data_IF_719081062997
#
_entry.id   IF_719081062997
#
_cell.length_a   1.000
_cell.length_b   1.000
_cell.length_c   1.000
_cell.angle_alpha   90.00
_cell.angle_beta   90.00
_cell.angle_gamma   90.00
#
_symmetry.space_group_name_H-M   'P 1'
#
loop_
_entity.id
_entity.type
_entity.pdbx_description
1 polymer ?
#
# COMPACT_ATOMS: atom_id res chain seq x y z
N UNK A 1 -29.71 9.66 -13.97
CA UNK A 1 -29.05 10.32 -14.27
C UNK A 1 -27.32 10.81 -12.99
N UNK A 2 -26.58 9.54 -12.97
CA UNK A 2 -25.80 10.03 -11.97
C UNK A 2 -24.89 11.23 -11.96
N UNK A 3 -24.34 12.12 -11.15
CA UNK A 3 -23.73 13.18 -10.97
C UNK A 3 -22.50 13.09 -11.51
N UNK A 4 -21.67 13.35 -12.52
CA UNK A 4 -20.43 13.28 -12.75
C UNK A 4 -19.76 14.35 -11.25
N UNK A 5 -19.52 13.32 -10.26
CA UNK A 5 -18.47 14.10 -9.22
C UNK A 5 -16.92 14.66 -10.18
N UNK A 6 -17.14 15.76 -10.45
CA UNK A 6 -15.72 16.45 -10.78
C UNK A 6 -14.90 16.63 -9.52
N UNK A 7 -14.54 16.22 -8.58
CA UNK A 7 -13.63 16.68 -7.40
C UNK A 7 -12.78 15.28 -7.71
N UNK A 8 -11.61 15.72 -7.53
CA UNK A 8 -10.24 14.76 -7.00
C UNK A 8 -10.74 13.05 -6.46
N UNK A 9 -10.23 11.67 -7.33
CA UNK A 9 -10.49 10.68 -7.04
C UNK A 9 -10.40 10.55 -5.17
N UNK A 10 -11.62 10.06 -4.95
CA UNK A 10 -11.62 10.07 -3.01
C UNK A 10 -10.48 8.84 -3.13
N UNK A 11 -9.88 8.99 -1.92
CA UNK A 11 -8.83 8.03 -1.24
C UNK A 11 -9.47 7.12 -0.31
N UNK A 12 -9.28 5.76 -0.68
CA UNK A 12 -9.83 4.66 0.00
C UNK A 12 -8.64 4.30 1.49
N UNK A 13 -9.30 4.61 2.50
CA UNK A 13 -7.90 3.88 3.73
C UNK A 13 -8.38 2.46 4.04
N UNK A 14 -7.42 1.60 3.65
CA UNK A 14 -7.67 -0.23 3.97
C UNK A 14 -6.83 -0.48 4.27
N UNK A 15 -6.47 -1.80 4.65
CA UNK A 15 -5.88 -2.69 5.24
C UNK A 15 -5.30 -3.16 3.81
N UNK A 16 -3.92 -3.46 4.31
CA UNK A 16 -2.93 -3.79 3.25
C UNK A 16 -3.84 -5.36 2.79
N UNK A 17 -4.40 -6.40 3.76
CA UNK A 17 -5.45 -7.57 3.02
C UNK A 17 -6.43 -7.29 2.89
N UNK A 18 -6.85 -5.99 2.45
CA UNK A 18 -8.19 -5.86 1.65
C UNK A 18 -7.87 -5.03 0.35
N UNK A 19 -6.42 -4.88 0.00
CA UNK A 19 -6.10 -4.49 -1.50
C UNK A 19 -6.42 -5.08 -2.29
N UNK A 20 -6.70 -6.64 -2.66
CA UNK A 20 -7.15 -7.76 -3.30
C UNK A 20 -8.49 -7.28 -3.92
N UNK A 21 -9.36 -6.94 -2.90
CA UNK A 21 -10.58 -6.28 -3.44
C UNK A 21 -11.11 -5.30 -4.23
N UNK A 22 -9.98 -4.51 -4.21
CA UNK A 22 -10.18 -2.92 -4.95
C UNK A 22 -9.87 -3.44 -6.82
N UNK A 23 -10.90 -2.78 -7.14
CA UNK A 23 -10.13 -2.85 -8.56
C UNK A 23 -9.19 -1.85 -9.44
N UNK A 24 -7.93 -2.18 -10.21
CA UNK A 24 -6.93 -1.13 -10.62
C UNK A 24 -7.39 0.45 -10.80
N UNK A 25 -6.79 1.15 -10.61
CA UNK A 25 -7.22 2.57 -10.70
C UNK A 25 -7.86 2.97 -9.48
N UNK A 26 -8.25 2.21 -8.81
CA UNK A 26 -8.46 2.58 -7.03
C UNK A 26 -7.30 3.50 -6.59
N UNK A 27 -7.96 4.77 -6.05
CA UNK A 27 -6.98 5.14 -5.13
C UNK A 27 -6.98 5.15 -3.14
N UNK A 28 -6.10 4.18 -2.92
CA UNK A 28 -5.88 3.62 -1.85
C UNK A 28 -5.22 4.41 -0.70
N UNK A 29 -5.47 4.47 0.63
CA UNK A 29 -4.56 4.46 1.64
C UNK A 29 -4.13 3.54 2.31
N UNK A 30 -3.12 2.94 2.70
CA UNK A 30 -2.81 1.99 3.72
C UNK A 30 -1.65 1.99 4.30
N UNK A 31 -1.36 1.08 5.49
CA UNK A 31 0.05 0.82 6.00
C UNK A 31 0.14 -0.35 6.23
N UNK A 32 1.94 -0.63 5.84
CA UNK A 32 2.56 -1.48 5.69
C UNK A 32 4.28 -1.58 6.34
N UNK A 33 4.68 -2.69 7.02
CA UNK A 33 5.88 -2.74 7.06
C UNK A 33 7.09 -3.15 5.93
N UNK A 34 7.72 -2.22 5.81
CA UNK A 34 9.00 -2.31 4.91
C UNK A 34 9.86 -3.90 5.21
N UNK A 35 9.30 -4.65 4.49
CA UNK A 35 10.54 -5.76 4.72
C UNK A 35 11.21 -6.10 3.29
N UNK A 36 11.06 -5.49 2.23
CA UNK A 36 12.31 -5.88 1.05
C UNK A 36 12.14 -3.90 0.51
N UNK A 37 13.02 -3.94 0.10
CA UNK A 37 13.16 -2.64 -1.33
C UNK A 37 14.31 -3.23 -2.15
N UNK A 38 13.86 -3.17 -3.44
CA UNK A 38 14.54 -3.51 -4.82
C UNK A 38 15.27 -2.12 -5.48
N UNK A 39 16.39 -2.02 -4.96
CA UNK A 39 16.79 -0.62 -6.37
C UNK A 39 16.57 -1.02 -7.68
N UNK A 40 16.71 -1.88 -8.21
CA UNK A 40 16.86 -2.18 -9.90
C UNK A 40 15.55 -1.79 -9.98
N UNK A 41 14.33 -1.98 -9.75
CA UNK A 41 12.74 -2.00 -9.91
C UNK A 41 12.00 -0.69 -9.20
N UNK A 42 12.60 0.04 -8.24
CA UNK A 42 11.84 0.69 -7.45
C UNK A 42 11.02 0.25 -6.86
N UNK A 43 11.21 -0.87 -6.49
CA UNK A 43 9.57 -1.15 -5.67
C UNK A 43 10.16 -1.83 -4.31
N UNK A 44 9.08 -1.33 -3.25
CA UNK A 44 9.14 -2.30 -1.82
C UNK A 44 8.18 -2.67 -1.79
N UNK A 45 8.25 -3.61 -1.12
CA UNK A 45 7.85 -5.00 -0.65
C UNK A 45 7.16 -4.58 0.21
N UNK A 46 5.87 -4.21 1.16
CA UNK A 46 5.47 -3.91 2.21
C UNK A 46 4.63 -5.36 2.55
N UNK A 47 4.56 -5.48 3.99
CA UNK A 47 3.90 -6.75 4.77
C UNK A 47 2.75 -5.75 6.02
N UNK A 48 1.61 -6.80 6.27
CA UNK A 48 1.08 -6.75 7.64
C UNK A 48 0.63 -7.49 8.13
N UNK A 49 0.95 -7.98 9.18
CA UNK A 49 0.27 -9.30 9.82
C UNK A 49 -1.07 -8.90 10.59
N UNK A 50 -1.52 -8.29 9.60
CA UNK A 50 -2.99 -7.74 10.45
C UNK A 50 -4.21 -7.88 9.47
N UNK A 51 -4.89 -8.95 9.35
CA UNK A 51 -5.17 -9.79 10.74
C UNK A 51 -4.24 -11.51 10.44
N UNK A 52 -4.15 -11.57 12.01
CA UNK A 52 -2.98 -12.78 11.93
C UNK A 52 -3.21 -13.49 11.40
N UNK A 53 -1.89 -14.09 10.30
CA UNK A 53 -2.08 -15.07 9.43
C UNK A 53 -2.13 -14.84 8.15
N UNK A 54 -2.53 -13.74 7.87
CA UNK A 54 -2.58 -13.03 6.51
C UNK A 54 -1.25 -13.25 5.86
N UNK A 55 -0.18 -13.78 5.00
CA UNK A 55 0.87 -13.03 4.38
C UNK A 55 0.32 -12.94 3.55
N UNK A 56 0.19 -11.65 2.83
CA UNK A 56 -0.47 -10.61 1.93
C UNK A 56 0.38 -9.69 2.00
N UNK A 57 1.23 -9.48 0.71
CA UNK A 57 2.60 -8.78 0.42
C UNK A 57 1.56 -7.60 -0.79
N UNK A 58 2.22 -6.36 -0.10
CA UNK A 58 2.15 -4.68 -1.34
C UNK A 58 2.98 -4.65 -1.87
N UNK A 59 3.49 -4.53 -3.53
CA UNK A 59 4.24 -4.16 -4.09
C UNK A 59 4.17 -2.88 -4.99
N UNK A 60 4.68 -2.37 -4.09
CA UNK A 60 4.66 -0.59 -4.03
C UNK A 60 5.84 0.21 -4.78
N UNK A 61 5.67 0.11 -6.32
CA UNK A 61 6.20 1.00 -6.94
C UNK A 61 6.58 2.22 -6.56
N UNK A 62 7.64 2.64 -6.63
CA UNK A 62 8.30 4.20 -5.57
C UNK A 62 8.62 4.97 -6.86
N UNK A 63 8.30 5.11 -8.34
CA UNK A 63 9.27 5.25 -9.54
C UNK A 63 8.85 6.82 -9.48
N UNK A 64 8.05 7.10 -8.91
CA UNK A 64 6.80 8.91 -9.25
C UNK A 64 7.38 9.64 -7.75
N UNK A 65 8.37 8.77 -6.58
CA UNK A 65 8.26 9.38 -6.10
C UNK A 65 9.65 9.40 -5.31
N UNK A 66 10.56 8.95 -5.77
CA UNK A 66 11.91 8.53 -5.74
C UNK A 66 12.97 9.81 -5.14
N UNK A 67 12.55 10.92 -6.30
CA UNK A 67 13.23 12.37 -5.87
C UNK A 67 12.53 12.96 -4.73
N UNK A 68 11.64 12.61 -3.81
CA UNK A 68 11.18 13.06 -2.38
C UNK A 68 11.28 12.05 -1.91
N UNK A 69 11.48 10.47 -1.62
CA UNK A 69 11.49 9.47 -0.71
C UNK A 69 13.02 10.37 -0.07
N UNK A 70 13.10 9.81 1.69
CA UNK A 70 14.19 10.18 2.40
C UNK A 70 14.67 8.92 2.42
N UNK A 71 16.30 8.87 2.53
CA UNK A 71 16.53 7.21 2.52
C UNK A 71 16.41 6.21 3.97
N UNK A 72 15.59 6.53 4.78
CA UNK A 72 15.25 6.03 6.11
C UNK A 72 13.92 5.87 5.71
N UNK A 73 12.96 5.73 5.03
CA UNK A 73 11.92 5.60 4.64
C UNK A 73 12.19 4.72 3.77
N UNK A 74 12.93 4.13 3.23
CA UNK A 74 13.38 2.70 2.43
C UNK A 74 14.26 1.85 3.50
N UNK A 75 14.03 1.88 5.02
CA UNK A 75 14.64 0.91 5.84
C UNK A 75 13.89 -0.16 6.19
N UNK A 76 14.06 -1.64 5.89
CA UNK A 76 13.69 -2.61 6.60
C UNK A 76 12.94 -2.20 7.65
N UNK A 77 11.79 -2.75 8.18
CA UNK A 77 11.40 -2.72 9.53
C UNK A 77 10.69 -1.41 10.13
N UNK A 78 10.47 -0.71 8.97
CA UNK A 78 9.72 0.87 9.02
C UNK A 78 8.39 0.54 8.66
N UNK A 79 7.63 1.31 9.57
CA UNK A 79 5.93 0.89 9.53
C UNK A 79 5.86 2.42 8.66
N UNK A 80 5.54 2.33 7.23
CA UNK A 80 5.22 3.64 6.07
C UNK A 80 3.40 3.57 6.03
N UNK A 81 3.20 4.53 5.68
CA UNK A 81 1.63 4.92 4.92
C UNK A 81 1.82 5.14 3.37
N UNK A 82 0.87 4.23 2.98
CA UNK A 82 1.31 4.28 0.99
C UNK A 82 0.22 5.14 0.69
N UNK A 83 0.19 6.20 -0.11
CA UNK A 83 -1.05 6.60 -0.69
C UNK A 83 -0.28 6.39 -2.03
N UNK A 84 -1.52 5.78 -3.07
CA UNK A 84 -1.48 4.99 -3.87
C UNK A 84 -2.47 5.10 -4.96
N UNK A 85 -2.28 4.07 -6.53
CA UNK A 85 -3.16 3.68 -7.06
C UNK A 85 -3.11 1.83 -7.29
N UNK A 86 -4.27 1.34 -7.10
CA UNK A 86 -3.75 -0.07 -7.79
C UNK A 86 -3.47 0.12 -8.75
N UNK A 87 -2.62 -0.74 -9.07
CA UNK A 87 -1.96 -1.39 -10.52
C UNK A 87 -3.27 -2.90 -11.41
N UNK A 88 -3.35 -2.73 -12.15
CA UNK A 88 -3.61 -4.09 -12.57
C UNK A 88 -2.62 -5.11 -12.66
N UNK A 89 -2.91 -6.40 -12.34
CA UNK A 89 -2.14 -7.22 -12.74
C UNK A 89 -1.30 -7.45 -13.96
N UNK A 90 -0.50 -6.26 -14.32
CA UNK A 90 0.60 -6.54 -15.41
C UNK A 90 1.14 -7.83 -15.24
N UNK A 91 0.79 -9.29 -15.44
CA UNK A 91 1.67 -10.13 -15.69
C UNK A 91 3.24 -9.82 -16.12
N UNK A 92 3.93 -10.27 -14.98
CA UNK A 92 5.67 -9.69 -15.34
C UNK A 92 6.12 -10.10 -16.40
N UNK A 93 6.56 -9.67 -17.44
CA UNK A 93 7.40 -10.55 -18.53
C UNK A 93 8.44 -10.89 -17.73
N UNK A 94 8.90 -10.83 -16.97
CA UNK A 94 9.93 -11.21 -16.10
C UNK A 94 10.01 -11.62 -14.43
N UNK A 95 9.21 -12.14 -13.63
CA UNK A 95 9.78 -12.22 -12.34
C UNK A 95 10.00 -13.48 -11.58
N UNK A 96 11.06 -14.12 -11.90
CA UNK A 96 11.66 -15.44 -11.49
C UNK A 96 11.24 -15.74 -9.78
N UNK A 97 9.83 -14.78 -8.98
CA UNK A 97 9.85 -15.49 -7.82
C UNK A 97 8.24 -15.27 -7.61
N UNK A 98 7.54 -16.04 -7.72
CA UNK A 98 6.72 -16.40 -6.79
C UNK A 98 5.84 -15.21 -5.44
N UNK A 99 6.04 -14.34 -5.99
CA UNK A 99 5.49 -13.30 -4.97
C UNK A 99 4.48 -12.84 -5.66
N UNK A 100 3.28 -13.42 -5.03
CA UNK A 100 2.07 -13.04 -5.47
C UNK A 100 1.58 -11.88 -4.46
N UNK A 101 1.46 -10.56 -4.97
CA UNK A 101 1.42 -9.65 -4.25
C UNK A 101 0.63 -8.26 -4.72
N UNK A 102 -0.20 -7.72 -4.29
CA UNK A 102 -1.22 -6.70 -4.98
C UNK A 102 0.27 -5.62 -5.36
N UNK A 103 0.14 -5.22 -6.83
CA UNK A 103 0.91 -3.83 -7.04
C UNK A 103 0.31 -3.05 -6.90
N UNK A 104 1.09 -1.92 -6.59
CA UNK A 104 0.90 -0.22 -5.88
C UNK A 104 1.37 0.36 -6.82
N UNK A 105 0.97 1.61 -7.47
CA UNK A 105 2.15 2.57 -7.62
C UNK A 105 1.90 3.92 -6.63
N UNK A 106 2.57 3.97 -5.79
CA UNK A 106 2.52 5.24 -4.68
C UNK A 106 2.62 6.69 -5.03
N UNK A 107 1.99 7.76 -4.98
CA UNK A 107 2.21 8.95 -5.12
C UNK A 107 2.39 9.35 -3.79
N UNK A 108 2.59 9.33 -3.04
CA UNK A 108 3.09 9.49 -1.64
C UNK A 108 3.29 8.38 -0.35
N UNK A 109 4.56 8.88 0.16
CA UNK A 109 5.00 7.97 0.84
C UNK A 109 5.54 8.74 2.32
N UNK A 110 5.22 8.05 3.51
CA UNK A 110 5.99 8.66 4.64
C UNK A 110 5.71 7.60 6.10
N UNK A 111 7.07 7.74 6.41
CA UNK A 111 7.41 7.05 7.63
C UNK A 111 6.29 7.56 8.74
N UNK A 112 6.30 6.42 9.41
CA UNK A 112 4.89 6.77 10.75
C UNK A 112 5.50 5.58 12.52
N UNK A 113 6.66 6.90 12.40
CA UNK A 113 7.59 7.30 13.33
C UNK A 113 6.67 6.84 14.87
N UNK A 114 5.60 6.68 14.75
CA UNK A 114 5.14 6.86 16.57
C UNK A 114 4.23 6.11 16.30
N UNK A 115 3.65 5.41 15.39
CA UNK A 115 2.33 4.73 15.03
C UNK A 115 2.34 3.49 16.42
N UNK A 116 0.77 4.29 17.44
CA UNK A 116 0.58 2.70 18.18
C UNK A 116 -0.13 1.98 17.31
N UNK A 117 0.03 0.65 16.59
CA UNK A 117 -0.14 -0.17 16.07
C UNK A 117 -1.59 -0.41 16.37
N UNK A 118 -2.14 -0.45 17.02
CA UNK A 118 -2.96 -1.18 18.18
C UNK A 118 -4.23 -0.18 18.10
N UNK A 119 -3.49 0.86 17.88
CA UNK A 119 -4.67 2.08 17.91
C UNK A 119 -5.44 2.19 16.40
N UNK A 120 -4.22 1.86 15.34
CA UNK A 120 -4.47 2.40 13.72
C UNK A 120 -5.63 0.61 13.50
N UNK A 121 -5.54 -0.36 14.05
CA UNK A 121 -6.00 -1.67 13.95
C UNK A 121 -7.41 -1.24 14.26
N UNK A 122 -7.61 -0.65 15.48
CA UNK A 122 -8.91 -0.15 16.18
C UNK A 122 -9.67 0.64 15.36
N UNK A 123 -8.89 1.56 14.73
CA UNK A 123 -9.53 2.72 14.06
C UNK A 123 -10.05 1.70 12.49
N UNK A 124 -9.38 0.85 12.44
CA UNK A 124 -10.11 0.07 10.76
C UNK A 124 -11.27 -1.07 11.27
N UNK A 125 -11.03 -0.99 12.15
CA UNK A 125 -12.33 -2.20 12.71
C UNK A 125 -13.75 -1.60 12.54
N UNK A 126 -13.57 0.02 13.64
CA UNK A 126 -14.32 0.72 13.57
C UNK A 126 -15.19 1.40 12.06
N UNK A 127 -14.11 1.21 11.10
CA UNK A 127 -14.62 1.81 10.00
C UNK A 127 -15.13 0.58 9.73
N UNK A 128 -14.44 -0.80 9.95
CA UNK A 128 -15.38 -2.04 9.02
C UNK A 128 -16.99 -2.25 9.74
N UNK A 129 -16.97 -1.76 11.07
CA UNK A 129 -18.50 -2.18 11.61
C UNK A 129 -19.52 -0.86 11.18
N UNK A 130 -19.24 0.02 10.78
CA UNK A 130 -20.49 1.28 10.44
C UNK A 130 -20.84 0.90 8.99
N UNK A 131 -20.43 0.17 8.60
CA UNK A 131 -21.40 0.00 6.91
C UNK A 131 -21.96 -1.23 6.75
#
# INVERSE_FOLDING_TARGET
MAGVQNGPVPTTLTLLSELPKFVPGTKVRFLGCITNYSTKTATLTLEHNYPPGQTLRALVSIDLILNTIKSHETRTGEWVNVMGYIQAESQPKHSVINESGVPVQAILLWSSASLNLQTYERSLDQQKTSK
#
